data_IF_356860728935
#
_entry.id   IF_356860728935
#
_cell.length_a   1.000
_cell.length_b   1.000
_cell.length_c   1.000
_cell.angle_alpha   90.00
_cell.angle_beta   90.00
_cell.angle_gamma   90.00
#
_symmetry.space_group_name_H-M   'P 1'
#
loop_
_entity.id
_entity.type
_entity.pdbx_description
1 polymer ?
#
# COMPACT_ATOMS: atom_id res chain seq x y z
N UNK A 1 5.30 8.37 -13.35
CA UNK A 1 3.97 7.62 -12.21
C UNK A 1 2.95 7.92 -12.42
N UNK A 2 2.22 6.78 -12.41
CA UNK A 2 0.58 6.37 -12.60
C UNK A 2 -0.08 6.43 -11.17
N UNK A 3 -0.98 7.17 -11.20
CA UNK A 3 -2.14 7.15 -10.01
C UNK A 3 -2.56 5.39 -10.11
N UNK A 4 -3.08 4.44 -9.25
CA UNK A 4 -3.24 3.28 -9.91
C UNK A 4 -4.72 3.84 -8.64
N UNK A 5 -4.78 4.28 -7.63
CA UNK A 5 -5.85 4.55 -6.66
C UNK A 5 -5.82 5.70 -5.37
N UNK A 6 -7.22 6.20 -4.87
CA UNK A 6 -6.50 7.38 -3.83
C UNK A 6 -7.64 5.95 -2.34
N UNK A 7 -7.27 6.22 -1.16
CA UNK A 7 -7.08 5.35 -0.13
C UNK A 7 -6.98 6.54 0.86
N UNK A 8 -8.25 6.60 2.03
CA UNK A 8 -8.43 7.21 3.00
C UNK A 8 -8.06 6.81 3.71
N UNK A 9 -6.90 6.97 4.74
CA UNK A 9 -7.17 6.15 5.81
C UNK A 9 -7.40 6.38 7.19
N UNK A 10 -7.66 5.49 8.13
CA UNK A 10 -8.57 5.98 9.75
C UNK A 10 -7.46 5.73 10.48
N UNK A 11 -7.19 6.54 11.75
CA UNK A 11 -6.82 5.90 12.83
C UNK A 11 -7.86 5.49 14.05
N UNK A 12 -7.04 4.14 14.13
CA UNK A 12 -8.01 3.40 15.06
C UNK A 12 -6.71 3.19 16.45
N UNK A 13 -6.72 3.23 17.65
CA UNK A 13 -6.13 3.00 18.69
C UNK A 13 -4.22 3.36 18.31
N UNK A 14 -4.20 4.43 18.04
CA UNK A 14 -2.62 4.40 17.19
C UNK A 14 -2.29 3.91 16.19
N UNK A 15 -2.70 2.68 15.73
CA UNK A 15 -2.43 2.22 14.47
C UNK A 15 -2.97 3.05 13.22
N UNK A 16 -2.33 2.92 12.03
CA UNK A 16 -2.95 3.57 11.03
C UNK A 16 -3.39 2.22 9.98
N UNK A 17 -4.38 1.99 10.28
CA UNK A 17 -5.13 1.47 8.94
C UNK A 17 -5.60 1.47 7.28
N UNK A 18 -5.06 1.01 6.46
CA UNK A 18 -4.88 1.28 4.87
C UNK A 18 -5.75 0.14 4.86
N UNK A 19 -7.33 0.86 4.24
CA UNK A 19 -8.00 -0.26 3.41
C UNK A 19 -7.21 -0.51 1.99
N UNK A 20 -7.23 -1.96 1.77
CA UNK A 20 -7.04 -2.20 0.51
C UNK A 20 -8.11 -3.18 -0.60
N UNK A 21 -8.35 -2.47 -1.41
CA UNK A 21 -9.61 -3.09 -2.27
C UNK A 21 -8.80 -4.73 -2.66
N UNK A 22 -9.87 -5.57 -2.61
CA UNK A 22 -9.80 -7.42 -3.10
C UNK A 22 -8.47 -7.37 -4.12
N UNK A 23 -8.73 -6.68 -4.95
CA UNK A 23 -8.08 -6.25 -6.48
C UNK A 23 -6.66 -6.42 -6.37
N UNK A 24 -5.95 -6.15 -5.00
CA UNK A 24 -4.57 -5.88 -4.68
C UNK A 24 -4.20 -7.63 -4.27
N UNK A 25 -5.21 -8.39 -3.43
CA UNK A 25 -4.69 -9.58 -3.83
C UNK A 25 -4.13 -10.37 -5.14
N UNK A 26 -4.94 -10.06 -5.73
CA UNK A 26 -4.88 -10.76 -7.24
C UNK A 26 -3.53 -9.78 -7.95
N UNK A 27 -3.16 -8.92 -7.26
CA UNK A 27 -1.39 -8.26 -8.10
C UNK A 27 -0.83 -8.70 -7.38
N UNK A 28 -0.51 -9.09 -6.11
CA UNK A 28 0.76 -9.81 -4.85
C UNK A 28 0.44 -11.12 -5.53
N UNK A 29 -0.74 -12.12 -5.41
CA UNK A 29 -0.96 -13.71 -5.49
C UNK A 29 -0.98 -14.06 -4.22
N UNK A 30 -0.73 -13.64 -3.13
CA UNK A 30 -0.33 -13.65 -1.56
C UNK A 30 -0.77 -12.16 -1.10
N UNK A 31 -1.08 -12.34 0.66
CA UNK A 31 -1.29 -11.18 1.29
C UNK A 31 0.07 -10.48 1.50
N UNK A 32 0.03 -9.27 0.96
CA UNK A 32 1.36 -8.46 0.68
C UNK A 32 2.13 -7.88 1.85
N UNK A 33 3.40 -7.86 1.98
CA UNK A 33 4.31 -6.82 3.07
C UNK A 33 4.60 -5.39 2.64
N UNK A 34 4.10 -4.62 3.27
CA UNK A 34 4.78 -3.39 3.07
C UNK A 34 5.69 -2.52 4.06
N UNK A 35 6.68 -1.89 3.54
CA UNK A 35 7.22 -1.21 4.37
C UNK A 35 6.76 0.11 4.30
N UNK A 36 6.66 0.82 5.65
CA UNK A 36 6.04 1.79 5.66
C UNK A 36 7.27 3.41 6.36
N UNK A 37 7.20 4.43 6.07
CA UNK A 37 8.67 4.81 6.10
C UNK A 37 7.59 6.24 6.01
N UNK A 38 7.97 7.82 6.68
CA UNK A 38 7.85 9.47 5.86
C UNK A 38 9.20 9.43 5.78
N UNK A 39 9.20 10.05 4.49
CA UNK A 39 10.06 10.83 4.50
C UNK A 39 10.44 12.56 4.60
N UNK A 40 11.49 12.60 4.06
CA UNK A 40 12.45 14.36 4.43
C UNK A 40 11.09 15.31 4.55
N UNK A 41 9.95 15.01 3.28
CA UNK A 41 9.17 16.02 3.22
C UNK A 41 7.63 15.79 4.07
N UNK A 42 7.74 15.39 4.90
CA UNK A 42 6.66 14.84 6.08
C UNK A 42 5.64 13.37 5.24
N UNK A 43 6.20 13.10 3.88
CA UNK A 43 4.89 12.03 3.31
C UNK A 43 5.11 10.65 3.27
N UNK A 44 4.00 10.14 3.50
CA UNK A 44 3.40 8.48 4.28
C UNK A 44 3.75 8.14 2.62
N UNK A 45 5.00 7.02 2.97
CA UNK A 45 5.19 5.68 1.43
C UNK A 45 5.16 5.10 1.95
N UNK A 46 4.09 3.98 1.37
CA UNK A 46 3.96 2.73 1.25
C UNK A 46 4.50 1.98 0.23
N UNK A 47 6.08 0.80 0.52
CA UNK A 47 6.28 0.40 -0.44
C UNK A 47 5.92 -1.21 -0.44
N UNK A 48 5.36 -1.59 -1.32
CA UNK A 48 5.66 -3.52 -1.27
C UNK A 48 7.27 -3.85 -1.29
N UNK A 49 7.54 -5.38 -0.39
CA UNK A 49 8.35 -6.11 -0.32
C UNK A 49 8.54 -6.55 -1.62
N UNK A 50 7.21 -7.07 -2.12
CA UNK A 50 7.17 -7.96 -3.22
C UNK A 50 7.18 -6.98 -4.71
N UNK A 51 8.22 -7.73 -5.61
CA UNK A 51 7.88 -7.02 -6.68
C UNK A 51 7.40 -7.83 -7.65
N UNK A 52 6.26 -7.03 -8.15
CA UNK A 52 4.74 -7.04 -8.98
C UNK A 52 5.44 -7.16 -10.16
N UNK A 53 4.68 -8.27 -11.42
CA UNK A 53 4.67 -8.27 -12.25
C UNK A 53 3.26 -8.51 -12.42
N UNK A 54 3.12 -7.12 -13.63
CA UNK A 54 2.13 -6.97 -14.29
C UNK A 54 1.34 -8.05 -14.83
N UNK A 55 0.64 -8.95 -14.79
CA UNK A 55 0.44 -9.97 -15.56
C UNK A 55 -0.75 -9.10 -16.80
N UNK A 56 -0.33 -9.74 -18.07
CA UNK A 56 -0.78 -8.96 -19.29
C UNK A 56 -2.08 -9.95 -19.31
#
# INVERSE_FOLDING_TARGET
MKLVSSLRPMLFDGFLLLSFTNSWVNVFGKIPEFEIFIDKKGKLNIISKETVEERK
#
